data_IF_490950597764
#
_entry.id   IF_490950597764
#
_cell.length_a   1.000
_cell.length_b   1.000
_cell.length_c   1.000
_cell.angle_alpha   90.00
_cell.angle_beta   90.00
_cell.angle_gamma   90.00
#
_symmetry.space_group_name_H-M   'P 1'
#
loop_
_entity.id
_entity.type
_entity.pdbx_description
1 polymer ?
#
# COMPACT_ATOMS: atom_id res chain seq x y z
N UNK A 1 21.34 -11.97 -17.36
CA UNK A 1 22.11 -11.81 -15.83
C UNK A 1 21.32 -13.37 -15.37
N UNK A 2 22.45 -13.82 -14.37
CA UNK A 2 22.20 -15.16 -14.10
C UNK A 2 22.03 -14.47 -12.42
N UNK A 3 20.85 -14.18 -12.04
CA UNK A 3 20.41 -14.02 -10.73
C UNK A 3 20.82 -15.05 -9.61
N UNK A 4 21.61 -16.30 -9.87
CA UNK A 4 21.82 -17.04 -8.80
C UNK A 4 23.06 -17.24 -8.14
N UNK A 5 23.85 -15.93 -9.01
CA UNK A 5 24.94 -15.70 -8.11
C UNK A 5 24.74 -14.29 -6.96
N UNK A 6 24.12 -13.71 -6.75
CA UNK A 6 23.23 -12.73 -5.87
C UNK A 6 22.37 -13.42 -4.47
N UNK A 7 22.00 -14.60 -5.25
CA UNK A 7 20.56 -15.28 -4.07
C UNK A 7 21.36 -15.82 -3.08
N UNK A 8 20.98 -15.52 -1.61
CA UNK A 8 20.98 -15.90 -0.58
C UNK A 8 19.73 -16.98 0.03
N UNK A 9 20.17 -17.92 0.31
CA UNK A 9 19.85 -19.11 0.63
C UNK A 9 19.37 -19.34 2.15
N UNK A 10 18.01 -19.37 1.92
CA UNK A 10 17.32 -19.31 3.98
C UNK A 10 17.75 -20.65 4.32
N UNK A 11 18.79 -21.09 5.16
CA UNK A 11 18.84 -22.33 6.07
C UNK A 11 17.91 -22.68 7.07
N UNK A 12 17.60 -21.62 8.06
CA UNK A 12 17.11 -21.39 9.34
C UNK A 12 15.90 -20.22 9.81
N UNK A 13 14.86 -20.17 10.05
CA UNK A 13 13.65 -19.32 10.36
C UNK A 13 13.46 -19.42 11.92
N UNK A 14 13.65 -18.53 12.80
CA UNK A 14 12.90 -18.65 13.82
C UNK A 14 12.17 -17.00 14.19
N UNK A 15 11.09 -17.52 14.54
CA UNK A 15 10.37 -15.95 15.15
C UNK A 15 10.35 -15.95 16.39
N UNK A 16 11.26 -14.62 16.54
CA UNK A 16 11.18 -13.84 17.88
C UNK A 16 10.08 -12.91 18.33
N UNK A 17 9.24 -12.50 17.25
CA UNK A 17 8.68 -12.12 18.13
C UNK A 17 7.23 -12.13 17.43
N UNK A 18 6.09 -12.91 18.19
CA UNK A 18 4.56 -13.04 17.17
C UNK A 18 3.72 -12.35 17.10
N UNK A 19 3.59 -10.62 16.82
CA UNK A 19 2.78 -9.97 16.86
C UNK A 19 1.18 -10.20 16.19
N UNK A 20 0.67 -9.11 16.41
CA UNK A 20 -1.17 -9.60 15.84
C UNK A 20 -1.01 -9.12 14.52
N UNK A 21 -0.31 -7.95 14.28
CA UNK A 21 0.00 -7.19 13.03
C UNK A 21 0.96 -7.48 11.76
N UNK A 22 2.31 -7.82 13.13
CA UNK A 22 3.41 -8.01 12.13
C UNK A 22 4.24 -8.85 13.13
N UNK A 23 4.84 -10.41 12.54
CA UNK A 23 5.93 -10.83 12.91
C UNK A 23 7.37 -10.47 12.36
N UNK A 24 8.07 -10.69 13.46
CA UNK A 24 9.59 -10.98 13.35
C UNK A 24 10.22 -12.31 13.72
N UNK A 25 10.63 -12.17 12.40
CA UNK A 25 11.53 -13.80 12.22
C UNK A 25 13.48 -13.28 12.48
N UNK A 26 14.09 -14.11 12.94
CA UNK A 26 15.27 -14.32 12.72
C UNK A 26 15.80 -15.20 11.52
N UNK A 27 16.37 -14.85 10.47
CA UNK A 27 16.89 -16.06 9.84
C UNK A 27 18.17 -16.06 9.66
N UNK A 28 18.80 -17.46 9.45
CA UNK A 28 19.92 -17.79 9.33
C UNK A 28 20.22 -17.84 7.48
N UNK A 29 21.09 -17.41 6.89
CA UNK A 29 21.08 -17.28 5.40
C UNK A 29 22.47 -17.60 5.10
N UNK A 30 22.63 -18.61 3.58
CA UNK A 30 24.04 -18.94 3.40
C UNK A 30 24.34 -17.74 2.43
N UNK A 31 25.26 -17.18 2.18
CA UNK A 31 25.73 -16.23 1.20
C UNK A 31 25.96 -17.04 -0.06
N UNK A 32 26.14 -15.74 -1.36
CA UNK A 32 26.59 -16.62 -2.81
C UNK A 32 27.95 -16.77 -2.26
N UNK A 33 28.91 -16.56 -1.49
CA UNK A 33 30.31 -16.95 -1.08
C UNK A 33 30.68 -17.84 -0.20
N UNK A 34 29.76 -18.56 0.37
CA UNK A 34 29.40 -19.90 0.47
C UNK A 34 29.21 -19.56 2.65
N UNK A 35 29.46 -18.46 3.37
CA UNK A 35 29.78 -18.22 4.21
C UNK A 35 28.31 -18.03 4.98
N UNK A 36 28.05 -18.41 6.38
CA UNK A 36 26.56 -17.63 6.92
C UNK A 36 26.63 -16.34 7.47
N UNK A 37 25.39 -15.75 7.43
CA UNK A 37 24.56 -14.40 7.86
C UNK A 37 23.09 -14.39 8.49
N UNK A 38 23.33 -13.76 9.12
CA UNK A 38 21.95 -13.48 10.35
C UNK A 38 21.17 -12.71 9.16
N UNK A 39 19.62 -12.62 9.29
CA UNK A 39 18.70 -11.53 8.54
C UNK A 39 17.61 -11.47 9.62
N UNK A 40 17.22 -10.03 9.91
CA UNK A 40 15.89 -9.95 11.00
C UNK A 40 14.62 -9.25 9.72
N UNK A 41 13.64 -10.14 10.10
CA UNK A 41 12.89 -10.09 8.57
C UNK A 41 11.58 -9.53 9.40
N UNK A 42 10.79 -8.60 9.44
CA UNK A 42 9.51 -8.46 9.56
C UNK A 42 8.81 -8.62 8.52
N UNK A 43 7.33 -10.17 9.18
CA UNK A 43 6.86 -10.26 8.27
C UNK A 43 5.60 -10.25 8.08
N UNK A 44 4.86 -9.71 7.05
CA UNK A 44 3.67 -8.88 7.24
C UNK A 44 2.35 -9.72 5.97
N UNK A 45 1.49 -9.81 6.55
CA UNK A 45 0.18 -10.30 5.48
C UNK A 45 -0.30 -9.49 4.40
N UNK A 46 0.17 -8.50 3.86
CA UNK A 46 -0.02 -7.95 3.17
C UNK A 46 -1.12 -6.59 2.99
N UNK A 47 -1.30 -6.39 2.03
CA UNK A 47 -2.08 -5.02 1.94
C UNK A 47 -2.66 -4.18 0.47
N UNK A 48 -3.97 -3.80 0.55
CA UNK A 48 -4.36 -3.32 -0.40
C UNK A 48 -4.13 -1.89 -1.01
N UNK A 49 -4.38 -0.77 -1.54
CA UNK A 49 -4.50 0.42 -1.74
C UNK A 49 -5.19 0.83 -2.92
N UNK A 50 -6.24 2.32 -2.57
CA UNK A 50 -6.97 2.40 -3.72
C UNK A 50 -6.54 4.08 -4.25
N UNK A 51 -6.41 4.13 -5.81
CA UNK A 51 -6.33 5.91 -6.28
C UNK A 51 -7.91 5.21 -6.48
N UNK A 52 -8.91 6.23 -6.33
CA UNK A 52 -9.86 6.48 -6.58
C UNK A 52 -10.04 7.88 -6.90
N UNK A 53 -10.29 8.10 -8.57
CA UNK A 53 -10.56 9.12 -9.03
C UNK A 53 -12.19 9.11 -9.40
N UNK A 54 -12.88 10.66 -9.14
CA UNK A 54 -14.29 10.86 -9.14
C UNK A 54 -14.10 11.43 -11.13
N UNK A 55 -15.57 11.77 -11.62
CA UNK A 55 -15.29 12.24 -13.04
C UNK A 55 -14.83 13.74 -13.49
N UNK A 56 -14.88 14.44 -11.91
CA UNK A 56 -14.07 15.73 -12.03
C UNK A 56 -12.64 15.89 -12.04
N UNK A 57 -12.26 14.95 -11.76
CA UNK A 57 -10.43 14.32 -11.79
C UNK A 57 -9.86 14.75 -10.49
N UNK A 58 -10.77 14.47 -9.49
CA UNK A 58 -10.56 14.93 -7.68
C UNK A 58 -10.22 12.98 -7.64
N UNK A 59 -8.88 12.88 -6.86
CA UNK A 59 -8.73 12.22 -6.09
C UNK A 59 -9.14 12.11 -4.29
N UNK A 60 -9.79 10.71 -4.11
CA UNK A 60 -10.22 10.67 -2.85
C UNK A 60 -9.20 10.35 -1.69
N UNK A 61 -9.17 10.84 -0.66
CA UNK A 61 -8.02 10.40 0.13
C UNK A 61 -8.48 10.42 1.39
N UNK A 62 -7.70 9.74 2.67
CA UNK A 62 -8.10 10.07 3.63
C UNK A 62 -6.88 10.87 4.85
N UNK A 63 -7.42 11.07 5.60
CA UNK A 63 -6.66 12.01 6.69
C UNK A 63 -6.60 11.10 7.78
N UNK A 64 -5.11 10.63 8.77
CA UNK A 64 -5.63 9.82 9.87
C UNK A 64 -4.13 10.15 10.95
N UNK A 65 -4.31 9.73 11.79
CA UNK A 65 -2.69 9.70 12.91
C UNK A 65 -2.24 8.76 12.51
N UNK A 66 -0.67 8.66 11.88
CA UNK A 66 -0.30 7.39 12.22
C UNK A 66 1.37 7.54 13.39
N UNK A 67 0.73 6.74 14.55
CA UNK A 67 1.45 7.05 15.78
C UNK A 67 2.88 6.82 15.66
N UNK A 68 3.29 5.70 14.52
CA UNK A 68 4.71 5.52 14.67
C UNK A 68 5.83 6.73 14.14
N UNK A 69 4.82 7.73 13.53
CA UNK A 69 5.82 8.71 12.67
C UNK A 69 4.78 10.25 13.78
N UNK A 70 4.17 10.22 14.74
CA UNK A 70 3.56 11.05 15.64
C UNK A 70 2.99 12.14 14.57
N UNK A 71 1.82 11.83 13.37
CA UNK A 71 1.93 12.73 12.39
C UNK A 71 0.39 12.65 12.11
N UNK A 72 -0.17 13.52 11.44
CA UNK A 72 -1.31 13.48 10.94
C UNK A 72 -1.26 13.09 9.15
N UNK A 73 -1.57 12.16 8.44
CA UNK A 73 -1.13 11.85 7.22
C UNK A 73 -1.99 11.90 6.55
N UNK A 74 -1.91 12.43 5.01
CA UNK A 74 -2.89 12.60 3.66
C UNK A 74 -2.24 11.16 3.07
N UNK A 75 -3.65 10.17 2.52
CA UNK A 75 -2.99 9.15 2.34
C UNK A 75 -3.73 8.45 1.31
N UNK A 76 -4.21 7.60 0.06
CA UNK A 76 -5.23 6.56 -0.37
C UNK A 76 -5.60 5.87 0.50
N UNK A 77 -7.08 5.52 0.04
CA UNK A 77 -7.57 4.63 1.41
C UNK A 77 -6.95 3.07 0.91
N UNK A 78 -6.64 1.82 2.29
CA UNK A 78 -5.60 1.47 2.53
C UNK A 78 -5.68 0.62 3.57
N UNK A 79 -6.16 -0.69 3.63
CA UNK A 79 -5.80 -1.29 4.90
C UNK A 79 -4.98 -3.00 4.50
N UNK A 80 -4.90 -3.67 5.35
CA UNK A 80 -4.09 -5.37 5.34
C UNK A 80 -5.24 -6.03 4.97
N UNK A 81 -4.64 -7.09 4.50
CA UNK A 81 -5.34 -8.58 4.23
C UNK A 81 -5.82 -8.80 5.89
N UNK A 82 -7.22 -9.83 5.19
CA UNK A 82 -7.99 -9.95 6.98
C UNK A 82 -7.11 -11.40 7.38
N UNK A 83 -6.76 -11.86 5.85
CA UNK A 83 -6.01 -13.50 5.96
C UNK A 83 -4.91 -13.29 4.84
N UNK A 84 -3.75 -14.22 4.83
CA UNK A 84 -2.98 -14.32 3.87
C UNK A 84 -3.25 -14.98 2.85
N UNK A 85 -4.67 -15.40 2.70
CA UNK A 85 -5.61 -15.98 1.72
C UNK A 85 -6.76 -14.89 0.80
N UNK A 86 -6.78 -14.38 1.42
CA UNK A 86 -7.56 -13.08 0.91
C UNK A 86 -7.47 -12.50 -0.50
N UNK A 87 -8.24 -12.38 -1.29
CA UNK A 87 -7.70 -11.97 -3.07
C UNK A 87 -7.14 -9.82 -2.48
N UNK A 88 -6.53 -9.50 -2.79
CA UNK A 88 -5.94 -8.24 -2.56
C UNK A 88 -7.56 -7.22 -3.58
N UNK A 89 -7.60 -7.71 -4.26
CA UNK A 89 -8.30 -7.19 -5.36
C UNK A 89 -9.83 -6.93 -4.57
N UNK A 90 -10.71 -8.01 -3.68
CA UNK A 90 -11.52 -7.69 -2.75
C UNK A 90 -11.05 -7.00 -1.70
N UNK A 91 -10.23 -7.47 -0.75
CA UNK A 91 -9.57 -6.32 -0.19
C UNK A 91 -9.63 -4.78 0.03
N UNK A 92 -8.69 -4.44 -1.38
CA UNK A 92 -9.50 -3.08 -2.15
C UNK A 92 -10.49 -2.50 -1.90
N UNK A 93 -11.56 -3.44 -2.70
CA UNK A 93 -13.13 -3.25 -2.35
C UNK A 93 -13.96 -2.44 -0.60
N UNK A 94 -13.46 -3.80 -0.14
CA UNK A 94 -13.63 -3.53 1.27
C UNK A 94 -13.27 -2.30 1.86
N UNK A 95 -11.81 -2.05 2.08
CA UNK A 95 -11.29 -0.80 2.36
C UNK A 95 -11.84 0.63 1.52
N UNK A 96 -11.79 0.65 0.38
CA UNK A 96 -12.71 2.23 -0.39
C UNK A 96 -14.18 2.04 0.18
N UNK A 97 -14.54 0.92 0.68
CA UNK A 97 -15.70 0.82 0.97
C UNK A 97 -15.82 1.73 2.67
N UNK A 98 -15.16 0.92 3.37
CA UNK A 98 -15.37 0.83 5.01
C UNK A 98 -14.70 2.25 5.20
N UNK A 99 -13.33 3.06 4.52
CA UNK A 99 -13.09 3.86 4.88
C UNK A 99 -13.77 5.37 4.42
N UNK A 100 -14.63 5.25 3.07
CA UNK A 100 -14.89 6.30 2.37
C UNK A 100 -16.44 6.28 2.25
N UNK A 101 -16.67 4.91 2.31
CA UNK A 101 -18.40 4.66 1.67
C UNK A 101 -18.41 4.47 0.26
N UNK A 102 -17.07 4.22 -0.69
CA UNK A 102 -17.31 4.79 -2.12
C UNK A 102 -17.30 3.24 -2.94
N UNK A 103 -18.21 3.25 -3.16
CA UNK A 103 -18.16 2.07 -4.60
C UNK A 103 -17.55 2.69 -5.83
N UNK A 104 -16.75 1.10 -6.67
CA UNK A 104 -16.59 1.96 -7.83
C UNK A 104 -17.28 1.03 -9.42
N UNK A 105 -17.20 1.47 -10.32
CA UNK A 105 -17.74 0.51 -11.64
C UNK A 105 -16.09 -0.53 -12.25
N UNK A 106 -15.40 0.42 -12.17
CA UNK A 106 -14.04 -0.04 -12.76
C UNK A 106 -13.07 0.12 -11.87
N UNK A 107 -12.05 -1.12 -12.31
CA UNK A 107 -11.21 -1.14 -11.39
C UNK A 107 -10.02 -1.99 -12.78
N UNK A 108 -8.74 -0.72 -12.34
CA UNK A 108 -7.67 -1.56 -12.97
C UNK A 108 -6.68 -1.64 -11.85
N UNK A 109 -6.02 -2.87 -11.59
CA UNK A 109 -4.28 -2.81 -10.89
C UNK A 109 -3.50 -2.43 -11.82
N UNK A 110 -2.95 -1.63 -10.97
CA UNK A 110 -1.72 -0.36 -11.22
C UNK A 110 -0.16 -1.45 -10.60
N UNK A 111 0.06 -1.76 -9.52
CA UNK A 111 1.22 -2.69 -9.40
C UNK A 111 1.24 -3.47 -7.88
N UNK A 112 2.31 -4.25 -7.93
CA UNK A 112 2.48 -4.32 -6.13
C UNK A 112 3.61 -3.59 -5.52
N UNK A 113 3.88 -2.89 -4.94
CA UNK A 113 4.77 -2.23 -4.93
C UNK A 113 5.58 -3.02 -3.02
N UNK A 114 6.39 -3.44 -2.87
CA UNK A 114 7.50 -3.54 -2.10
C UNK A 114 7.79 -2.98 -1.08
N UNK A 115 7.46 -2.88 0.02
CA UNK A 115 7.64 -1.28 0.81
C UNK A 115 8.91 -1.02 1.22
N UNK A 116 9.50 -2.11 1.65
CA UNK A 116 10.91 -2.65 2.67
C UNK A 116 11.56 -3.69 2.29
N UNK A 117 12.08 -3.81 1.11
CA UNK A 117 12.38 -5.50 0.95
C UNK A 117 13.71 -5.56 1.85
N UNK A 118 14.41 -4.68 2.10
CA UNK A 118 15.44 -5.16 3.23
C UNK A 118 15.41 -5.70 3.97
N UNK A 119 14.56 -5.39 4.76
CA UNK A 119 13.83 -6.44 5.88
C UNK A 119 12.77 -6.69 6.35
N UNK A 120 11.45 -6.52 5.61
CA UNK A 120 10.18 -6.44 5.50
C UNK A 120 9.66 -7.21 4.00
N UNK A 121 8.82 -8.00 4.43
CA UNK A 121 8.03 -8.50 3.07
C UNK A 121 7.08 -8.37 2.97
N UNK A 122 6.33 -7.37 3.01
CA UNK A 122 5.00 -6.47 3.26
C UNK A 122 4.93 -6.12 1.48
N UNK A 123 3.62 -6.43 1.49
CA UNK A 123 3.51 -5.92 -0.47
C UNK A 123 2.28 -5.26 -0.48
N UNK A 124 1.96 -4.14 -0.93
CA UNK A 124 0.70 -3.49 -0.94
C UNK A 124 0.30 -3.58 -2.69
N UNK A 125 -1.06 -3.86 -2.81
CA UNK A 125 -1.53 -4.33 -4.05
C UNK A 125 -2.17 -2.67 -4.27
N UNK A 126 -1.49 -2.29 -5.49
CA UNK A 126 -2.11 -0.66 -5.84
C UNK A 126 -3.33 -0.97 -7.10
N UNK A 127 -4.47 -0.50 -7.10
CA UNK A 127 -5.45 -0.56 -7.78
C UNK A 127 -6.30 1.32 -7.98
N UNK A 128 -6.19 1.65 -9.07
CA UNK A 128 -7.14 2.56 -9.97
C UNK A 128 -8.37 2.34 -9.66
N UNK A 129 -9.45 3.14 -8.96
CA UNK A 129 -11.30 3.11 -9.06
C UNK A 129 -11.70 4.15 -9.77
N UNK A 130 -12.52 4.05 -10.52
CA UNK A 130 -13.94 5.01 -11.57
C UNK A 130 -15.06 4.57 -11.54
N UNK A 131 -15.37 5.45 -11.62
CA UNK A 131 -17.23 5.54 -11.85
C UNK A 131 -17.76 5.31 -10.31
N UNK A 132 -17.07 6.48 -9.52
CA UNK A 132 -17.45 6.26 -8.20
C UNK A 132 -19.01 6.24 -7.76
N UNK A 133 -19.62 5.67 -7.06
CA UNK A 133 -20.93 5.58 -6.69
C UNK A 133 -20.50 6.02 -4.86
N UNK A 134 -21.52 6.60 -4.58
CA UNK A 134 -21.42 7.37 -2.75
C UNK A 134 -22.22 6.44 -2.57
N UNK A 135 -22.06 5.81 -1.04
CA UNK A 135 -22.67 4.68 -0.31
C UNK A 135 -22.20 5.31 1.01
N UNK A 136 -22.33 4.94 2.40
CA UNK A 136 -22.78 4.76 3.99
C UNK A 136 -20.75 4.10 4.34
N UNK A 137 -20.11 5.30 4.73
CA UNK A 137 -18.89 4.32 5.12
C UNK A 137 -18.95 3.85 6.69
N UNK A 138 -17.88 2.76 7.02
CA UNK A 138 -18.71 1.99 8.05
C UNK A 138 -16.55 1.52 8.03
N UNK A 139 -16.17 2.69 9.01
CA UNK A 139 -14.71 2.60 8.93
C UNK A 139 -14.82 1.45 10.61
N UNK A 140 -13.90 1.08 10.73
CA UNK A 140 -13.43 0.00 11.40
C UNK A 140 -13.79 0.85 12.93
N UNK A 141 -13.83 0.28 14.53
CA UNK A 141 -14.32 1.13 15.78
C UNK A 141 -13.39 1.87 16.23
N UNK A 142 -11.53 2.09 16.06
CA UNK A 142 -10.61 2.36 16.29
C UNK A 142 -10.20 3.06 15.32
N UNK A 143 -10.97 3.04 14.15
CA UNK A 143 -10.22 4.06 12.80
C UNK A 143 -11.02 5.62 12.88
N UNK A 144 -10.33 6.38 13.06
CA UNK A 144 -10.58 7.72 12.94
C UNK A 144 -9.92 8.36 11.24
N UNK A 145 -10.64 8.77 10.49
CA UNK A 145 -10.33 9.19 9.53
C UNK A 145 -11.20 10.10 8.56
N UNK A 146 -10.56 11.11 8.17
CA UNK A 146 -11.36 12.18 7.73
C UNK A 146 -11.56 12.01 5.66
N UNK A 147 -12.52 12.07 5.03
CA UNK A 147 -12.33 11.57 3.59
C UNK A 147 -12.29 13.19 3.13
N UNK A 148 -11.22 13.21 2.27
CA UNK A 148 -10.91 14.84 1.68
C UNK A 148 -10.46 14.50 -0.01
N UNK A 149 -11.29 15.48 -0.88
CA UNK A 149 -10.91 14.98 -2.20
C UNK A 149 -9.99 16.48 -2.50
N UNK A 150 -9.28 16.30 -3.35
CA UNK A 150 -8.63 17.63 -3.91
C UNK A 150 -8.30 17.00 -5.81
N UNK A 151 -7.92 18.00 -6.74
CA UNK A 151 -7.47 17.85 -7.78
C UNK A 151 -6.23 16.95 -7.88
N UNK A 152 -6.27 16.07 -8.98
CA UNK A 152 -4.96 15.10 -9.15
C UNK A 152 -3.78 15.78 -9.23
N UNK A 153 -3.96 16.35 -10.24
CA UNK A 153 -2.50 17.65 -10.44
C UNK A 153 -2.05 18.18 -9.43
N UNK A 154 -3.29 18.63 -8.07
CA UNK A 154 -2.64 19.51 -7.33
C UNK A 154 -2.11 18.57 -6.23
N UNK A 155 -2.66 16.90 -6.32
CA UNK A 155 -1.84 15.96 -4.99
C UNK A 155 -0.64 15.64 -5.81
N UNK A 156 -0.36 15.58 -7.17
CA UNK A 156 0.46 15.11 -7.89
C UNK A 156 1.78 16.36 -7.51
N UNK A 157 1.30 17.51 -7.34
CA UNK A 157 1.81 18.64 -7.11
C UNK A 157 2.86 18.39 -5.43
N UNK A 158 2.00 18.30 -4.87
CA UNK A 158 2.23 18.35 -3.21
C UNK A 158 3.15 16.65 -3.20
N UNK A 159 3.00 15.81 -4.01
CA UNK A 159 4.30 14.81 -3.95
C UNK A 159 5.79 15.12 -4.38
N UNK A 160 5.60 15.80 -6.08
CA UNK A 160 6.82 16.66 -6.34
C UNK A 160 7.63 17.35 -5.45
N UNK A 161 7.18 18.22 -4.72
CA UNK A 161 7.29 19.12 -3.79
C UNK A 161 7.77 18.46 -1.88
N UNK A 162 7.51 17.36 -2.02
CA UNK A 162 7.75 16.64 -0.65
C UNK A 162 6.63 16.72 0.06
N UNK A 163 5.70 17.29 0.25
CA UNK A 163 4.75 17.14 1.26
C UNK A 163 4.03 16.08 1.49
N UNK A 164 3.47 15.12 0.54
CA UNK A 164 3.45 13.69 0.44
C UNK A 164 4.41 12.73 0.26
N UNK A 165 4.58 12.79 1.65
CA UNK A 165 5.74 11.53 1.96
C UNK A 165 5.45 9.70 1.82
N UNK A 166 3.76 9.79 2.38
CA UNK A 166 3.58 8.09 2.19
C UNK A 166 4.13 7.37 1.00
N UNK A 167 5.17 6.53 0.40
CA UNK A 167 5.00 5.96 -0.57
C UNK A 167 4.36 5.18 -1.53
N UNK A 168 2.93 4.43 -1.11
CA UNK A 168 1.76 4.18 -1.35
C UNK A 168 1.36 5.02 -2.00
N UNK A 169 0.53 6.42 -1.63
CA UNK A 169 -0.10 7.57 -1.98
C UNK A 169 1.16 7.68 -2.75
N UNK A 170 1.89 8.19 -2.89
CA UNK A 170 2.89 9.22 -4.02
C UNK A 170 2.95 7.98 -5.14
N UNK A 171 3.01 6.91 -4.75
CA UNK A 171 3.31 5.88 -6.03
C UNK A 171 2.07 5.65 -6.87
N UNK A 172 1.11 6.04 -6.33
CA UNK A 172 -0.64 5.64 -6.68
C UNK A 172 -0.97 6.90 -7.49
N UNK A 173 -0.50 8.00 -7.14
CA UNK A 173 -0.50 9.52 -7.62
C UNK A 173 0.10 9.61 -8.70
N UNK A 174 1.23 9.70 -8.70
CA UNK A 174 2.44 9.55 -10.21
C UNK A 174 1.71 8.39 -11.23
N UNK A 175 1.52 7.17 -10.92
CA UNK A 175 1.02 6.01 -12.08
C UNK A 175 -0.24 6.52 -12.79
N UNK A 176 -1.34 6.79 -12.04
CA UNK A 176 -2.87 7.47 -12.29
C UNK A 176 -2.48 8.91 -13.10
N UNK A 177 -1.70 9.78 -12.72
CA UNK A 177 -1.63 11.05 -13.29
C UNK A 177 -0.96 10.59 -14.61
N UNK A 178 -0.26 9.28 -15.04
CA UNK A 178 0.17 8.70 -16.11
C UNK A 178 -0.70 8.66 -16.88
N UNK A 179 -1.30 7.91 -16.74
CA UNK A 179 -2.40 6.98 -17.58
C UNK A 179 -3.32 8.04 -17.77
N UNK A 180 -3.98 9.28 -16.71
CA UNK A 180 -5.00 9.98 -17.39
C UNK A 180 -4.32 11.09 -18.60
N UNK A 181 -2.79 11.39 -18.52
CA UNK A 181 -2.27 12.02 -19.96
C UNK A 181 -2.20 11.02 -21.17
N UNK A 182 -2.33 10.17 -20.71
CA UNK A 182 -1.94 8.75 -22.09
C UNK A 182 -3.90 9.28 -22.43
N UNK A 183 -4.81 9.39 -21.94
CA UNK A 183 -5.91 9.51 -22.48
C UNK A 183 -6.24 10.55 -23.38
N UNK A 184 -5.74 11.79 -23.09
CA UNK A 184 -6.11 12.71 -23.66
C UNK A 184 -4.87 13.39 -25.25
N UNK A 185 -4.29 12.19 -25.36
CA UNK A 185 -3.72 12.31 -26.68
C UNK A 185 -4.68 11.06 -27.94
#
# INVERSE_FOLDING_TARGET
MDDKALREEVLRRETVYPGKIIRVEQWQVRLPNGETAQREIVCHIGAAAVIALDQQGQVVLVRQHRVAIDQVTLEIPAGKLDSPTEDPFVCAQRELSEETGLTAEHWQKLTCLETTPGFCNERIHLYLATGLHQGNSHPDEDEFVDVVRMPLAQAVEQVMNGTFRDGKTALALLMANQLDRKSVV
#
